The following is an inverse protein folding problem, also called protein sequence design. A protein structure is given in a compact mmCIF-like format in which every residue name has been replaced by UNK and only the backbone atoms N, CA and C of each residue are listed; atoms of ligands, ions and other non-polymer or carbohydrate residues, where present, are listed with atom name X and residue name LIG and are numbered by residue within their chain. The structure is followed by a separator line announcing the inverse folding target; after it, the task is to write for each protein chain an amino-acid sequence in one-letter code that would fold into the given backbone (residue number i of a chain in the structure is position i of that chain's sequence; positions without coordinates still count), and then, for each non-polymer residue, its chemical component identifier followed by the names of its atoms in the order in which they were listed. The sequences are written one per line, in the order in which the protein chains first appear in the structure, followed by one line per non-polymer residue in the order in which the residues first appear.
data_IF_950774371137
#
_entry.id   IF_950774371137
#
_cell.length_a   1.000
_cell.length_b   1.000
_cell.length_c   1.000
_cell.angle_alpha   90.00
_cell.angle_beta   90.00
_cell.angle_gamma   90.00
#
_symmetry.space_group_name_H-M   'P 1'
#
loop_
_entity.id
_entity.type
_entity.pdbx_description
1 polymer ?
#
# COMPACT_ATOMS: atom_id res chain seq x y z
N UNK A 1 7.69 -0.32 7.71
CA UNK A 1 9.07 -0.94 7.70
C UNK A 1 9.73 -0.80 6.58
N UNK A 2 10.62 -0.46 5.79
CA UNK A 2 10.52 0.09 4.21
C UNK A 2 11.35 -1.18 4.09
N UNK A 3 11.64 -1.40 2.51
CA UNK A 3 12.04 -2.40 1.78
C UNK A 3 13.40 -3.07 2.19
N UNK A 4 14.26 -2.09 2.74
CA UNK A 4 15.50 -2.14 3.40
C UNK A 4 15.91 -2.90 4.54
N UNK A 5 14.58 -2.79 5.48
CA UNK A 5 14.25 -3.48 6.42
C UNK A 5 14.02 -4.90 6.56
N UNK A 6 13.11 -4.96 5.14
CA UNK A 6 13.17 -6.37 5.00
C UNK A 6 14.30 -6.83 4.29
N UNK A 7 15.05 -6.75 3.79
CA UNK A 7 16.10 -7.26 2.98
C UNK A 7 17.27 -7.47 4.82
N UNK A 8 17.37 -6.68 5.60
CA UNK A 8 18.22 -6.87 6.85
C UNK A 8 17.77 -7.92 7.61
N UNK A 9 16.45 -8.17 7.93
CA UNK A 9 15.61 -9.23 8.50
C UNK A 9 15.82 -10.28 7.86
N UNK A 10 16.18 -10.47 6.52
CA UNK A 10 16.64 -11.73 5.50
C UNK A 10 17.61 -12.52 5.49
N UNK A 11 18.80 -11.44 5.75
CA UNK A 11 19.73 -11.84 5.91
C UNK A 11 20.55 -12.28 6.84
N UNK A 12 21.38 -13.07 7.00
CA UNK A 12 22.19 -13.26 8.19
C UNK A 12 22.51 -12.32 9.32
N UNK A 13 23.05 -12.85 10.64
CA UNK A 13 24.21 -11.95 11.05
C UNK A 13 25.25 -12.04 10.64
N UNK A 14 26.37 -10.74 10.69
CA UNK A 14 27.32 -9.75 10.15
C UNK A 14 27.33 -10.31 8.46
N UNK A 15 26.75 -10.13 7.86
CA UNK A 15 26.14 -9.61 6.39
C UNK A 15 24.97 -8.74 6.34
N UNK A 16 24.69 -8.06 7.56
CA UNK A 16 23.23 -6.55 7.38
C UNK A 16 24.14 -5.43 6.92
N UNK A 17 25.92 -5.03 7.04
CA UNK A 17 25.61 -4.37 6.11
C UNK A 17 25.37 -3.15 5.31
N UNK A 18 25.99 -1.79 5.35
CA UNK A 18 24.71 -1.39 4.20
C UNK A 18 24.90 -1.64 2.49
N UNK A 19 26.19 -2.20 1.97
CA UNK A 19 26.26 -2.63 0.63
C UNK A 19 25.95 -3.51 0.61
N UNK A 20 25.61 -4.76 1.48
CA UNK A 20 25.29 -6.16 0.94
C UNK A 20 24.11 -5.94 0.68
N UNK A 21 23.21 -4.67 1.79
CA UNK A 21 22.00 -4.42 1.63
C UNK A 21 21.52 -3.72 0.37
N UNK A 22 22.40 -2.95 0.19
CA UNK A 22 21.94 -2.01 -1.03
C UNK A 22 22.22 -3.48 -2.40
N UNK A 23 23.27 -3.85 -2.67
CA UNK A 23 23.29 -5.17 -3.47
C UNK A 23 22.04 -5.94 -3.66
N UNK A 24 21.51 -6.20 -2.45
CA UNK A 24 20.28 -7.10 -2.30
C UNK A 24 18.81 -6.50 -3.11
N UNK A 25 18.97 -5.12 -2.83
CA UNK A 25 17.53 -4.33 -3.33
C UNK A 25 18.17 -4.68 -4.76
N UNK A 26 19.25 -4.06 -5.52
CA UNK A 26 19.85 -4.29 -7.12
C UNK A 26 19.50 -5.65 -7.67
N UNK A 27 19.28 -6.56 -7.46
CA UNK A 27 18.89 -7.40 -7.47
C UNK A 27 17.66 -7.73 -7.81
N UNK A 28 16.94 -7.64 -6.17
CA UNK A 28 15.50 -8.29 -5.47
C UNK A 28 14.66 -6.96 -6.61
N UNK A 29 14.69 -5.61 -6.86
CA UNK A 29 13.93 -4.83 -6.97
C UNK A 29 13.28 -4.86 -8.79
N UNK A 30 14.15 -5.02 -9.61
CA UNK A 30 14.27 -5.34 -10.99
C UNK A 30 13.34 -6.55 -11.38
N UNK A 31 14.25 -8.07 -10.60
CA UNK A 31 13.18 -9.22 -10.22
C UNK A 31 11.64 -9.08 -9.80
N UNK A 32 11.58 -8.34 -8.58
CA UNK A 32 9.70 -8.03 -7.85
C UNK A 32 9.34 -7.57 -8.66
N UNK A 33 9.77 -6.11 -9.74
CA UNK A 33 9.00 -5.58 -10.35
C UNK A 33 8.40 -5.99 -11.36
N UNK A 34 9.34 -7.43 -12.50
CA UNK A 34 9.26 -8.21 -13.62
C UNK A 34 7.86 -9.14 -12.88
N UNK A 35 7.63 -9.49 -11.76
CA UNK A 35 6.75 -10.86 -11.04
C UNK A 35 6.18 -10.10 -9.97
N UNK A 36 5.60 -8.48 -9.96
CA UNK A 36 4.91 -7.99 -8.87
C UNK A 36 3.35 -8.25 -8.85
N UNK A 37 2.75 -8.84 -10.05
CA UNK A 37 1.64 -9.07 -10.23
C UNK A 37 1.15 -10.64 -11.04
N UNK A 38 2.29 -11.58 -10.75
CA UNK A 38 1.88 -13.17 -10.92
C UNK A 38 1.04 -13.77 -10.25
N UNK A 39 1.06 -13.39 -8.96
CA UNK A 39 -0.15 -13.98 -7.54
C UNK A 39 -0.92 -12.97 -7.52
N UNK A 40 -0.74 -11.55 -7.59
CA UNK A 40 -1.53 -10.72 -7.05
C UNK A 40 -2.63 -9.80 -7.85
N UNK A 41 -4.17 -10.26 -6.97
CA UNK A 41 -5.09 -9.79 -7.89
C UNK A 41 -5.98 -9.05 -6.41
N UNK A 42 -7.60 -7.86 -7.53
CA UNK A 42 -7.76 -7.39 -6.36
C UNK A 42 -8.28 -8.54 -6.04
N UNK A 43 -9.26 -8.22 -4.63
CA UNK A 43 -10.70 -9.05 -3.23
C UNK A 43 -11.58 -8.69 -4.19
N UNK A 44 -12.21 -9.69 -4.53
CA UNK A 44 -13.44 -9.83 -4.85
C UNK A 44 -14.75 -8.79 -4.26
N UNK A 45 -15.40 -8.32 -5.22
CA UNK A 45 -16.13 -7.36 -4.52
C UNK A 45 -15.52 -5.83 -4.14
N UNK A 46 -14.33 -5.24 -4.27
CA UNK A 46 -13.41 -4.35 -5.13
C UNK A 46 -13.94 -3.11 -5.85
N UNK A 47 -13.81 -3.82 -6.90
CA UNK A 47 -14.32 -2.88 -8.11
C UNK A 47 -15.81 -2.54 -7.84
N UNK A 48 -16.26 -3.18 -7.69
CA UNK A 48 -18.27 -3.04 -7.16
C UNK A 48 -18.07 -1.98 -6.47
N UNK A 49 -17.75 -2.03 -5.42
CA UNK A 49 -17.00 -0.90 -4.16
C UNK A 49 -16.64 0.09 -4.62
N UNK A 50 -15.40 0.39 -5.23
CA UNK A 50 -15.01 1.52 -6.70
C UNK A 50 -15.90 2.29 -7.50
N UNK A 51 -16.93 1.45 -8.00
CA UNK A 51 -17.67 1.99 -8.81
C UNK A 51 -19.12 2.82 -8.07
N UNK A 52 -19.42 2.14 -7.27
CA UNK A 52 -19.94 2.86 -6.08
C UNK A 52 -19.89 4.43 -5.70
N UNK A 53 -18.20 4.22 -4.86
CA UNK A 53 -17.71 5.51 -4.29
C UNK A 53 -17.91 6.25 -5.12
N UNK A 54 -17.09 5.85 -6.51
CA UNK A 54 -17.38 6.97 -7.62
C UNK A 54 -18.51 7.73 -8.01
N UNK A 55 -19.31 7.01 -8.34
CA UNK A 55 -20.73 7.43 -8.59
C UNK A 55 -21.65 8.88 -7.83
N UNK A 56 -21.05 8.22 -6.37
CA UNK A 56 -21.23 9.14 -5.39
C UNK A 56 -20.82 10.45 -5.27
N UNK A 57 -19.84 10.97 -6.01
CA UNK A 57 -18.69 12.01 -6.39
C UNK A 57 -17.97 12.05 -5.39
N UNK A 58 -17.34 10.77 -5.04
CA UNK A 58 -16.43 10.72 -4.08
C UNK A 58 -14.83 10.54 -4.87
N UNK A 59 -14.13 11.39 -4.01
CA UNK A 59 -12.42 11.19 -4.69
C UNK A 59 -11.56 9.62 -3.93
N UNK A 60 -10.89 9.47 -4.75
CA UNK A 60 -9.94 8.04 -4.71
C UNK A 60 -8.78 8.82 -3.85
N UNK A 61 -7.37 8.27 -3.51
CA UNK A 61 -6.82 8.47 -3.13
C UNK A 61 -5.36 6.88 -2.29
N UNK A 62 -4.84 6.89 -2.87
CA UNK A 62 -3.82 5.28 -2.48
C UNK A 62 -2.74 6.15 -1.61
N UNK A 63 -2.57 5.88 -0.18
CA UNK A 63 -1.61 5.59 0.41
C UNK A 63 -0.72 4.20 1.05
N UNK A 64 0.53 3.75 0.56
CA UNK A 64 1.31 2.52 1.09
C UNK A 64 2.35 2.59 1.44
N UNK A 65 2.68 1.97 1.87
CA UNK A 65 3.83 1.34 2.56
C UNK A 65 5.38 0.67 1.35
N UNK A 66 4.49 0.25 0.04
CA UNK A 66 5.03 -0.30 -0.79
C UNK A 66 5.84 1.02 -1.69
N UNK A 67 6.77 1.18 -2.27
CA UNK A 67 7.73 1.99 -2.93
C UNK A 67 6.54 2.21 -4.42
N UNK A 68 7.07 3.63 -4.56
CA UNK A 68 6.30 4.17 -5.34
C UNK A 68 6.11 3.95 -6.49
N UNK A 69 7.30 3.64 -7.40
CA UNK A 69 7.01 2.77 -8.53
C UNK A 69 5.91 1.75 -9.01
N UNK A 70 6.43 0.62 -7.54
CA UNK A 70 5.82 -0.16 -7.68
C UNK A 70 4.36 -0.24 -6.98
N UNK A 71 3.70 0.92 -6.36
CA UNK A 71 2.22 1.26 -5.86
C UNK A 71 1.56 1.58 -7.28
N UNK A 72 2.23 2.57 -8.04
CA UNK A 72 1.92 3.05 -9.15
C UNK A 72 1.52 2.09 -10.16
N UNK A 73 2.72 1.11 -10.52
CA UNK A 73 2.28 0.19 -11.44
C UNK A 73 1.20 -0.64 -10.75
N UNK A 74 1.11 -1.59 -9.99
CA UNK A 74 -0.06 -1.96 -9.09
C UNK A 74 -1.29 -1.27 -9.62
N UNK A 75 -1.77 0.01 -9.01
CA UNK A 75 -2.93 1.31 -9.14
C UNK A 75 -2.88 1.14 -10.86
N UNK A 76 -1.94 1.15 -11.51
CA UNK A 76 -2.11 1.18 -13.29
C UNK A 76 -2.83 0.16 -13.55
N UNK A 77 -2.30 -1.08 -13.35
CA UNK A 77 -3.06 -2.73 -13.47
C UNK A 77 -3.82 -2.65 -13.35
N UNK A 78 -4.51 -2.76 -12.39
CA UNK A 78 -5.81 -3.22 -11.70
C UNK A 78 -6.55 -2.22 -11.43
N UNK A 79 -6.50 -0.81 -11.45
CA UNK A 79 -7.25 0.45 -11.04
C UNK A 79 -7.24 1.46 -12.15
N UNK A 80 -6.61 1.25 -13.44
CA UNK A 80 -6.29 2.35 -14.13
C UNK A 80 -7.34 2.92 -14.96
N UNK A 81 -8.82 2.23 -14.52
CA UNK A 81 -9.60 3.01 -15.14
C UNK A 81 -10.40 3.98 -13.80
N UNK A 82 -9.51 3.89 -12.97
CA UNK A 82 -10.25 5.07 -11.78
C UNK A 82 -9.15 5.92 -12.10
N UNK A 83 -9.88 7.59 -11.55
CA UNK A 83 -9.19 8.72 -11.17
C UNK A 83 -9.04 8.48 -10.18
N UNK A 84 -7.57 8.66 -9.38
CA UNK A 84 -7.04 8.87 -8.34
C UNK A 84 -6.62 10.27 -7.97
N UNK A 85 -6.34 10.82 -7.47
CA UNK A 85 -6.41 12.34 -7.46
C UNK A 85 -4.59 12.02 -6.51
N UNK A 86 -4.14 11.28 -6.01
CA UNK A 86 -2.95 11.13 -5.69
C UNK A 86 -2.91 9.40 -5.59
N UNK A 87 -1.77 9.14 -5.74
CA UNK A 87 -0.87 7.39 -5.71
C UNK A 87 0.14 7.78 -5.11
N UNK A 88 -0.01 7.48 -3.48
CA UNK A 88 1.40 7.69 -2.61
C UNK A 88 1.74 6.15 -2.35
N UNK A 89 3.25 6.46 -2.95
CA UNK A 89 4.13 5.01 -2.34
C UNK A 89 5.34 5.69 -1.52
N UNK A 90 5.64 4.58 -1.22
CA UNK A 90 7.07 4.76 0.03
C UNK A 90 8.00 6.02 -0.86
N UNK A 91 8.61 6.83 -0.35
CA UNK A 91 9.48 7.71 -1.30
C UNK A 91 11.27 7.29 -0.25
N UNK A 92 12.28 7.59 -0.76
CA UNK A 92 13.39 8.14 0.29
C UNK A 92 13.10 9.72 0.87
N UNK A 93 13.68 9.84 2.26
CA UNK A 93 13.19 10.73 3.04
C UNK A 93 11.96 11.24 3.48
N UNK A 94 11.15 10.49 3.33
CA UNK A 94 9.37 10.51 3.43
C UNK A 94 9.27 9.57 5.04
N UNK A 95 8.73 9.79 6.06
CA UNK A 95 8.11 8.78 7.31
C UNK A 95 7.10 7.68 6.59
N UNK A 96 7.21 6.44 7.22
CA UNK A 96 6.33 5.65 6.51
C UNK A 96 5.02 4.86 7.77
N UNK A 97 4.23 4.67 6.93
CA UNK A 97 2.94 4.47 7.84
C UNK A 97 3.51 3.67 9.24
N UNK A 98 3.26 3.90 10.99
CA UNK A 98 2.01 4.93 10.81
C UNK A 98 2.09 6.27 10.65
N UNK A 99 3.65 6.80 10.37
CA UNK A 99 3.47 8.37 10.62
C UNK A 99 2.33 8.96 9.52
N UNK A 100 1.30 9.56 10.16
CA UNK A 100 0.34 10.19 9.38
C UNK A 100 0.68 11.71 8.18
N UNK A 101 1.71 11.34 7.80
CA UNK A 101 2.25 12.21 6.50
C UNK A 101 1.21 12.17 5.50
N UNK A 102 1.35 11.01 4.93
CA UNK A 102 0.98 10.41 3.78
C UNK A 102 -0.74 10.54 3.74
N UNK A 103 -1.47 10.39 4.66
CA UNK A 103 -2.53 10.93 4.72
C UNK A 103 -2.76 12.42 4.81
N UNK A 104 -2.12 13.46 5.21
CA UNK A 104 -2.07 14.86 5.34
C UNK A 104 -1.56 15.31 3.96
N UNK A 105 -0.75 14.56 3.33
CA UNK A 105 -0.08 14.70 1.84
C UNK A 105 -1.20 14.17 0.78
N UNK A 106 -2.15 13.26 0.88
CA UNK A 106 -3.42 12.77 -0.11
C UNK A 106 -4.28 14.13 0.36
N UNK A 107 -4.61 14.59 1.58
CA UNK A 107 -5.13 15.78 1.87
C UNK A 107 -5.24 16.77 0.32
N UNK A 108 -3.86 17.35 0.79
CA UNK A 108 -3.10 18.16 -0.03
C UNK A 108 -3.38 18.26 -1.48
N UNK A 109 -3.95 16.98 -1.93
CA UNK A 109 -4.23 17.08 -3.86
C UNK A 109 -5.89 17.48 -4.16
N UNK A 110 -6.74 17.67 -2.69
CA UNK A 110 -8.11 18.23 -2.63
C UNK A 110 -8.00 19.73 -1.52
N UNK A 111 -7.67 20.54 -2.24
CA UNK A 111 -7.33 21.95 -1.36
C UNK A 111 -9.07 22.22 -0.63
N UNK A 112 -9.01 22.39 0.64
CA UNK A 112 -10.24 22.66 1.15
C UNK A 112 -10.91 21.25 2.07
N UNK A 113 -10.49 20.16 1.55
CA UNK A 113 -11.08 19.23 2.81
C UNK A 113 -10.18 19.08 3.90
N UNK A 114 -11.29 18.82 4.79
CA UNK A 114 -11.03 18.79 6.23
C UNK A 114 -11.01 17.35 7.08
N UNK A 115 -10.18 16.91 7.73
CA UNK A 115 -9.87 15.70 7.94
C UNK A 115 -11.23 14.93 8.56
N UNK A 116 -12.30 15.45 8.61
CA UNK A 116 -13.55 14.60 9.03
C UNK A 116 -14.50 14.40 8.07
N UNK A 117 -14.16 15.01 6.61
CA UNK A 117 -14.16 14.59 5.37
C UNK A 117 -13.80 13.31 4.56
N UNK A 118 -12.19 12.63 5.36
CA UNK A 118 -11.95 11.88 4.96
C UNK A 118 -12.01 10.55 5.58
N UNK A 119 -12.07 9.61 5.28
CA UNK A 119 -11.85 8.19 5.17
C UNK A 119 -11.06 7.15 4.94
N UNK A 120 -10.32 6.37 5.97
CA UNK A 120 -9.09 6.01 5.41
C UNK A 120 -9.24 4.39 5.69
N UNK A 121 -8.94 3.51 4.72
CA UNK A 121 -9.39 2.40 4.74
C UNK A 121 -8.13 1.64 4.57
N UNK A 122 -7.96 0.33 5.40
CA UNK A 122 -6.79 -0.29 5.06
C UNK A 122 -7.12 -1.74 6.14
N UNK A 123 -6.57 -2.66 5.81
CA UNK A 123 -6.30 -4.16 6.37
C UNK A 123 -5.06 -4.72 7.19
N UNK A 124 -5.13 -3.31 8.10
CA UNK A 124 -3.53 -3.62 9.04
C UNK A 124 -3.55 -2.89 9.87
N UNK A 125 -3.07 -3.16 11.35
CA UNK A 125 -2.86 -2.25 12.55
C UNK A 125 -1.86 -1.13 12.08
N UNK A 126 -1.19 -0.89 11.16
CA UNK A 126 -0.44 -0.41 11.27
C UNK A 126 -1.21 0.72 10.30
N UNK A 127 -2.04 0.66 9.28
CA UNK A 127 -3.45 1.22 8.26
C UNK A 127 -4.60 1.82 9.73
N UNK A 128 -4.40 1.22 10.58
CA UNK A 128 -5.89 1.57 11.95
C UNK A 128 -4.87 2.94 12.06
N UNK A 129 -3.76 2.20 13.04
CA UNK A 129 -2.64 3.33 13.53
C UNK A 129 -2.63 4.69 12.87
N UNK A 130 -2.43 4.75 11.20
CA UNK A 130 -2.02 5.88 10.24
C UNK A 130 -2.96 6.48 10.61
N UNK A 131 -4.59 5.92 10.45
CA UNK A 131 -5.87 7.17 10.33
C UNK A 131 -5.82 7.20 11.92
N UNK A 132 -5.76 7.04 12.58
CA UNK A 132 -6.09 7.79 14.16
C UNK A 132 -5.31 8.74 14.40
N UNK A 133 -3.63 8.77 13.82
CA UNK A 133 -2.75 9.47 14.20
C UNK A 133 -2.77 10.80 13.09
N UNK A 134 -3.66 10.24 11.71
CA UNK A 134 -3.89 11.32 11.17
C UNK A 134 -5.50 12.38 11.40
N UNK A 135 -6.10 11.87 12.48
CA UNK A 135 -7.36 12.66 13.16
C UNK A 135 -8.59 12.04 11.83
N UNK A 136 -8.32 10.65 11.26
CA UNK A 136 -9.22 10.94 10.22
C UNK A 136 -10.21 9.51 10.57
N UNK A 137 -11.55 9.65 10.00
CA UNK A 137 -12.31 8.02 10.13
C UNK A 137 -11.58 7.03 9.46
N UNK A 138 -11.74 5.79 10.52
CA UNK A 138 -10.86 4.89 9.88
C UNK A 138 -11.68 3.55 9.56
N UNK A 139 -11.53 2.93 8.64
CA UNK A 139 -12.35 1.52 8.46
C UNK A 139 -11.00 0.46 8.23
N UNK A 140 -11.39 -0.82 8.97
CA UNK A 140 -10.51 -2.03 8.93
C UNK A 140 -11.20 -2.64 7.63
N UNK A 141 -10.82 -3.26 6.51
CA UNK A 141 -11.08 -4.21 6.03
C UNK A 141 -10.11 -5.93 6.22
N UNK A 142 -11.64 -6.33 6.64
CA UNK A 142 -11.08 -7.59 7.24
C UNK A 142 -10.62 -9.03 5.57
N UNK A 143 -9.69 -8.84 5.59
CA UNK A 143 -9.14 -9.48 4.26
C UNK A 143 -8.98 -10.86 4.85
N UNK A 144 -9.90 -11.66 4.39
CA UNK A 144 -10.04 -13.11 4.34
C UNK A 144 -8.71 -13.14 4.06
N UNK A 145 -7.64 -14.89 4.60
CA UNK A 145 -6.73 -15.60 3.97
C UNK A 145 -7.64 -16.32 3.20
N UNK A 146 -6.68 -16.32 1.86
CA UNK A 146 -7.21 -16.98 0.20
C UNK A 146 -7.31 -18.65 1.36
N UNK A 147 -8.27 -19.42 1.04
CA UNK A 147 -7.75 -20.98 1.37
C UNK A 147 -6.74 -21.72 0.96
N UNK A 148 -6.38 -21.99 1.07
CA UNK A 148 -4.89 -22.60 0.53
C UNK A 148 -5.31 -23.65 -0.12
N UNK A 149 -4.97 -24.12 -1.48
CA UNK A 149 -5.04 -25.89 -2.01
C UNK A 149 -5.60 -27.07 -1.04
N UNK A 150 -6.90 -27.01 -0.80
CA UNK A 150 -7.16 -27.98 0.17
C UNK A 150 -6.41 -29.07 0.28
N UNK A 151 -5.44 -29.34 0.80
CA UNK A 151 -4.85 -30.76 1.01
C UNK A 151 -5.61 -31.91 0.83
N UNK A 152 -6.09 -32.64 -0.44
CA UNK A 152 -6.67 -33.87 -0.52
C UNK A 152 -6.04 -34.60 0.45
N UNK A 153 -5.94 -34.79 1.39
CA UNK A 153 -6.00 -35.79 1.94
C UNK A 153 -6.41 -37.36 1.72
N UNK A 154 -5.78 -38.42 0.33
CA UNK A 154 -5.48 -39.47 0.43
C UNK A 154 -5.62 -40.55 1.03
#
# INVERSE_FOLDING_TARGET
RGILNLFRGALPEGRKDEETVMQMREYFVPYYNAHIDNLTRPYDGIMEMLDAIVREGIHLAIASNKYQEGTEALVKKYFGAYDFVCILGQREGRPIKPDPEIIHEAMESLPGTTVAEVVYCGDSDVDMQTGINAGVRTIGAACRPFPGPSAQHS
#
